data_IF_873249059733
#
_entry.id   IF_873249059733
#
_cell.length_a   1.000
_cell.length_b   1.000
_cell.length_c   1.000
_cell.angle_alpha   90.00
_cell.angle_beta   90.00
_cell.angle_gamma   90.00
#
_symmetry.space_group_name_H-M   'P 1'
#
loop_
_entity.id
_entity.type
_entity.pdbx_description
1 polymer ?
#
# COMPACT_ATOMS: atom_id res chain seq x y z
N UNK A 1 -1.50 2.33 0.39
CA UNK A 1 -1.33 2.36 -1.24
C UNK A 1 -2.15 3.70 -2.33
N UNK A 2 -1.93 4.54 -2.76
CA UNK A 2 -2.59 4.42 -4.04
C UNK A 2 -2.80 3.93 -5.37
N UNK A 3 -4.04 4.47 -5.99
CA UNK A 3 -4.13 4.07 -7.41
C UNK A 3 -3.00 3.81 -8.26
N UNK A 4 -3.25 2.30 -9.33
CA UNK A 4 -1.99 1.75 -10.23
C UNK A 4 -0.31 2.07 -9.03
N UNK A 5 -0.35 2.05 -8.39
CA UNK A 5 0.79 1.64 -7.09
C UNK A 5 1.58 0.56 -7.29
N UNK A 6 2.96 -0.28 -7.45
CA UNK A 6 3.35 -1.26 -6.94
C UNK A 6 4.50 -1.08 -5.78
N UNK A 7 4.88 -2.32 -5.35
CA UNK A 7 5.99 -2.15 -4.59
C UNK A 7 7.53 -1.17 -5.14
N UNK A 8 7.68 -1.64 -6.72
CA UNK A 8 8.49 -0.91 -7.18
C UNK A 8 7.96 0.57 -7.06
N UNK A 9 7.17 1.25 -7.57
CA UNK A 9 7.21 2.29 -7.75
C UNK A 9 6.93 2.87 -6.20
N UNK A 10 6.79 2.45 -5.63
CA UNK A 10 7.46 3.38 -4.33
C UNK A 10 8.69 3.06 -3.76
N UNK A 11 9.53 2.30 -3.78
CA UNK A 11 10.56 1.96 -3.27
C UNK A 11 11.80 1.88 -4.12
N UNK A 12 11.77 2.39 -5.25
CA UNK A 12 12.86 2.04 -6.16
C UNK A 12 14.01 2.81 -5.90
N UNK A 13 13.53 3.87 -5.39
CA UNK A 13 14.76 5.38 -4.63
C UNK A 13 15.63 4.76 -3.76
N UNK A 14 14.78 4.05 -3.12
CA UNK A 14 15.41 3.88 -1.16
C UNK A 14 16.28 2.26 -1.49
N UNK A 15 15.43 1.35 -1.80
CA UNK A 15 15.84 -0.04 -2.30
C UNK A 15 17.32 -0.28 -2.80
N UNK A 16 17.85 0.81 -3.70
CA UNK A 16 19.18 0.25 -3.62
C UNK A 16 20.31 0.47 -2.32
N UNK A 17 19.75 1.45 -1.97
CA UNK A 17 20.49 2.12 -0.66
C UNK A 17 20.87 0.89 0.86
N UNK A 18 19.61 0.54 0.94
CA UNK A 18 19.45 -0.59 1.72
C UNK A 18 19.67 -1.98 1.74
N UNK A 19 19.87 -2.17 0.38
CA UNK A 19 20.13 -3.02 -0.35
C UNK A 19 22.00 -3.46 -0.47
N UNK A 20 22.40 -2.33 -0.25
CA UNK A 20 24.33 -2.56 0.23
C UNK A 20 23.99 -3.00 1.64
N UNK A 21 23.56 -3.60 2.67
CA UNK A 21 23.61 -3.64 3.52
C UNK A 21 22.78 -4.64 4.22
N UNK A 22 21.69 -5.26 3.48
CA UNK A 22 20.05 -6.06 3.47
C UNK A 22 19.95 -6.70 2.81
N UNK A 23 19.36 -7.81 2.96
CA UNK A 23 18.58 -8.62 2.10
C UNK A 23 17.01 -7.38 1.84
N UNK A 24 16.61 -6.97 0.76
CA UNK A 24 15.47 -6.48 0.68
C UNK A 24 14.15 -6.80 0.01
N UNK A 25 12.81 -7.04 0.56
CA UNK A 25 12.26 -7.77 -0.01
C UNK A 25 11.00 -6.57 -0.07
N UNK A 26 10.36 -6.30 -1.19
CA UNK A 26 9.32 -5.55 -1.27
C UNK A 26 7.84 -5.87 -2.66
N UNK A 27 7.16 -6.59 -1.71
CA UNK A 27 5.92 -7.54 -2.56
C UNK A 27 4.92 -6.69 -3.09
N UNK A 28 4.22 -6.92 -3.76
CA UNK A 28 3.19 -6.27 -4.12
C UNK A 28 2.02 -6.78 -3.44
N UNK A 29 1.21 -6.71 -2.64
CA UNK A 29 0.47 -7.46 -1.72
C UNK A 29 -1.16 -7.54 -2.80
N UNK A 30 -1.45 -8.69 -2.35
CA UNK A 30 -2.41 -9.13 -3.16
C UNK A 30 -3.47 -7.87 -3.59
N UNK A 31 -4.30 -7.83 -4.68
CA UNK A 31 -4.79 -6.62 -5.34
C UNK A 31 -4.43 -5.72 -5.63
N UNK A 32 -2.87 -5.30 -5.55
CA UNK A 32 -1.81 -4.20 -5.84
C UNK A 32 -0.94 -5.20 -6.92
N UNK A 33 -0.37 -3.81 -7.60
CA UNK A 33 0.90 -3.63 -8.37
C UNK A 33 0.68 -4.82 -9.41
N UNK A 34 1.46 -5.76 -9.35
CA UNK A 34 1.83 -7.02 -10.22
C UNK A 34 1.39 -8.31 -9.96
N UNK A 35 0.81 -8.08 -8.30
CA UNK A 35 0.48 -9.57 -7.53
C UNK A 35 -0.77 -9.99 -8.24
N UNK A 36 -0.79 -11.47 -8.47
CA UNK A 36 -2.22 -12.10 -9.16
C UNK A 36 -3.37 -11.61 -8.35
N UNK A 37 -4.53 -11.62 -9.24
CA UNK A 37 -6.12 -11.39 -8.07
C UNK A 37 -6.91 -12.55 -8.56
N UNK A 38 -6.83 -13.21 -7.49
CA UNK A 38 -7.64 -14.58 -7.58
C UNK A 38 -8.84 -14.30 -7.24
N UNK A 39 -9.81 -15.00 -8.41
CA UNK A 39 -11.21 -14.65 -7.74
C UNK A 39 -12.09 -14.82 -6.54
N UNK A 40 -12.78 -14.58 -5.94
CA UNK A 40 -13.28 -14.23 -4.46
C UNK A 40 -12.09 -13.95 -3.59
N UNK A 41 -10.99 -13.38 -3.77
CA UNK A 41 -10.11 -12.69 -3.14
C UNK A 41 -10.95 -11.78 -2.13
N UNK A 42 -10.72 -11.85 -0.78
CA UNK A 42 -11.41 -11.21 0.36
C UNK A 42 -10.20 -9.90 0.66
N UNK A 43 -10.61 -8.78 0.26
CA UNK A 43 -9.14 -7.99 0.59
C UNK A 43 -10.05 -7.41 1.94
N UNK A 44 -9.41 -7.89 2.73
CA UNK A 44 -9.39 -7.42 4.23
C UNK A 44 -7.71 -7.99 4.94
N UNK A 45 -7.54 -7.25 6.20
CA UNK A 45 -6.03 -7.46 7.26
C UNK A 45 -5.37 -8.66 7.38
N UNK A 46 -6.43 -9.69 7.50
CA UNK A 46 -6.08 -11.37 7.44
C UNK A 46 -5.31 -11.70 5.76
N UNK A 47 -6.09 -11.49 4.93
CA UNK A 47 -5.75 -11.88 3.88
C UNK A 47 -3.96 -11.50 3.74
N UNK A 48 -4.07 -10.29 3.71
CA UNK A 48 -2.37 -9.81 3.61
C UNK A 48 -1.44 -9.92 4.97
N UNK A 49 -1.42 -10.27 5.66
CA UNK A 49 -1.03 -10.81 7.17
C UNK A 49 -0.60 -12.12 6.36
N UNK A 50 -1.60 -13.19 6.03
CA UNK A 50 -1.15 -14.44 5.72
C UNK A 50 -0.55 -14.45 4.63
N UNK A 51 -0.72 -13.85 3.31
CA UNK A 51 0.28 -13.74 2.51
C UNK A 51 1.66 -13.09 2.43
N UNK A 52 2.08 -12.34 3.86
CA UNK A 52 2.96 -11.91 4.17
C UNK A 52 3.90 -12.63 4.65
N UNK A 53 3.12 -13.44 5.78
CA UNK A 53 3.94 -14.87 6.53
C UNK A 53 4.06 -15.79 5.72
N UNK A 54 3.25 -16.32 4.51
CA UNK A 54 3.68 -16.85 3.70
C UNK A 54 4.98 -16.86 2.82
N UNK A 55 4.79 -15.49 2.54
CA UNK A 55 6.33 -15.29 1.42
C UNK A 55 7.46 -15.18 2.30
N UNK A 56 7.48 -14.86 3.86
CA UNK A 56 8.11 -15.16 4.51
C UNK A 56 9.05 -16.53 4.40
N UNK A 57 8.05 -17.25 4.63
CA UNK A 57 8.04 -18.95 4.97
C UNK A 57 8.41 -19.67 3.31
N UNK A 58 7.88 -18.87 2.51
CA UNK A 58 8.68 -19.52 0.70
C UNK A 58 9.61 -18.65 0.91
N UNK A 59 10.70 -17.96 1.49
CA UNK A 59 11.82 -17.55 0.91
C UNK A 59 12.82 -17.44 2.28
N UNK A 60 12.40 -18.91 3.59
CA UNK A 60 12.79 -19.32 4.45
C UNK A 60 13.37 -17.77 5.34
N UNK A 61 12.76 -17.11 5.49
CA UNK A 61 13.17 -15.77 6.01
C UNK A 61 12.42 -15.82 7.30
N UNK A 62 13.11 -16.25 8.96
CA UNK A 62 12.57 -16.75 10.28
C UNK A 62 11.97 -14.94 10.83
N UNK A 63 13.04 -14.31 10.64
CA UNK A 63 12.82 -12.47 10.70
C UNK A 63 12.64 -11.57 10.13
N UNK A 64 12.33 -10.28 10.15
CA UNK A 64 12.76 -9.10 9.22
C UNK A 64 12.55 -8.17 10.61
N UNK A 65 12.78 -7.49 9.49
CA UNK A 65 13.00 -5.78 9.80
C UNK A 65 11.89 -5.05 8.90
N UNK A 66 10.50 -4.63 9.38
CA UNK A 66 9.42 -4.38 8.31
C UNK A 66 10.07 -2.28 8.08
N UNK A 67 9.28 -1.81 6.82
CA UNK A 67 9.14 -0.58 6.57
C UNK A 67 7.53 -0.58 6.29
N UNK A 68 6.55 -0.09 6.75
CA UNK A 68 5.65 0.52 6.28
C UNK A 68 4.99 1.89 6.24
N UNK A 69 4.64 1.85 4.77
CA UNK A 69 4.20 3.30 4.43
C UNK A 69 2.78 3.14 4.44
N UNK A 70 2.01 4.07 4.94
CA UNK A 70 0.70 4.40 4.74
C UNK A 70 -0.28 2.96 4.67
N UNK A 71 -0.97 2.01 4.20
CA UNK A 71 -1.18 1.06 4.49
C UNK A 71 -0.32 -0.15 4.87
N UNK A 72 0.95 0.10 4.28
CA UNK A 72 1.90 -0.79 4.47
C UNK A 72 2.42 -0.63 5.88
N UNK A 73 1.96 0.63 6.59
CA UNK A 73 1.87 0.42 7.96
C UNK A 73 0.96 -0.37 9.14
N UNK A 74 -0.09 -0.03 8.29
CA UNK A 74 -1.23 -0.61 9.35
C UNK A 74 -0.60 -2.61 8.70
N UNK A 75 -0.51 -2.94 8.12
CA UNK A 75 -0.21 -4.49 7.61
C UNK A 75 1.39 -4.73 8.33
N UNK A 76 2.34 -3.77 8.82
CA UNK A 76 3.33 -3.75 9.32
C UNK A 76 3.03 -4.37 11.10
N UNK A 77 1.75 -3.16 11.19
CA UNK A 77 1.34 -3.04 12.53
C UNK A 77 0.87 -4.48 12.87
N UNK A 78 -0.14 -4.79 12.29
CA UNK A 78 -0.64 -6.32 12.64
C UNK A 78 0.14 -7.36 12.06
N UNK A 79 1.24 -7.53 11.29
CA UNK A 79 2.12 -8.28 11.77
C UNK A 79 3.01 -8.37 12.87
N UNK A 80 2.82 -7.28 13.40
CA UNK A 80 3.54 -7.07 14.91
C UNK A 80 3.37 -7.55 16.11
N UNK A 81 2.05 -7.59 15.77
CA UNK A 81 0.68 -7.77 16.93
C UNK A 81 0.53 -9.50 16.54
N UNK A 82 0.52 -9.80 15.32
CA UNK A 82 -0.59 -11.14 15.18
C UNK A 82 1.22 -12.36 15.42
N UNK A 83 2.16 -12.17 14.72
CA UNK A 83 3.38 -12.82 14.84
C UNK A 83 4.72 -11.75 15.11
N UNK A 84 4.48 -11.88 16.27
CA UNK A 84 5.75 -10.90 17.53
C UNK A 84 7.23 -11.11 17.26
N UNK A 85 7.08 -12.83 16.77
CA UNK A 85 8.39 -13.60 16.62
C UNK A 85 8.69 -13.46 15.23
N UNK A 86 7.82 -12.57 14.59
CA UNK A 86 8.55 -13.05 13.12
C UNK A 86 9.08 -10.84 12.40
N UNK A 87 8.61 -10.50 13.56
CA UNK A 87 9.12 -9.25 13.64
C UNK A 87 10.20 -8.55 14.64
N UNK A 88 11.51 -7.90 13.84
CA UNK A 88 12.47 -7.39 15.11
C UNK A 88 12.40 -6.17 14.96
N UNK A 89 11.99 -5.54 14.21
CA UNK A 89 12.10 -3.89 13.84
C UNK A 89 10.84 -3.54 13.05
N UNK A 90 10.22 -1.99 13.51
CA UNK A 90 8.98 -1.79 12.81
C UNK A 90 9.51 -0.12 12.40
N UNK A 91 9.56 0.32 11.10
CA UNK A 91 9.43 1.91 10.82
C UNK A 91 8.09 1.90 9.97
N UNK A 92 7.38 2.82 10.50
CA UNK A 92 6.20 3.74 10.08
C UNK A 92 6.43 4.88 9.20
N UNK A 93 5.54 4.83 8.22
CA UNK A 93 5.65 6.07 7.17
C UNK A 93 4.30 6.57 7.16
N UNK A 94 3.93 8.00 7.69
CA UNK A 94 2.72 8.45 7.36
C UNK A 94 1.35 7.29 7.82
N UNK A 95 1.70 6.63 8.27
CA UNK A 95 0.55 4.88 8.47
C UNK A 95 -0.86 5.16 8.89
N UNK A 96 -1.56 4.27 8.22
CA UNK A 96 -2.73 4.37 8.94
C UNK A 96 -2.49 3.25 9.88
N UNK A 97 -3.60 2.23 10.43
CA UNK A 97 -3.94 1.30 11.92
C UNK A 97 -3.34 1.81 13.18
N UNK A 98 -4.15 2.83 13.67
CA UNK A 98 -4.73 3.63 14.71
C UNK A 98 -6.29 4.41 14.41
N UNK A 99 -6.92 4.68 15.25
CA UNK A 99 -8.20 5.20 14.91
C UNK A 99 -8.29 6.93 14.61
N UNK A 100 -8.62 7.11 13.80
CA UNK A 100 -8.69 8.29 13.51
C UNK A 100 -9.88 8.74 12.33
N UNK A 101 -10.45 9.83 12.33
CA UNK A 101 -11.21 10.16 11.60
C UNK A 101 -10.76 10.54 9.99
N UNK A 102 -11.72 9.70 9.03
CA UNK A 102 -10.69 10.14 7.94
C UNK A 102 -10.77 11.41 6.87
N UNK A 103 -10.17 11.77 6.34
CA UNK A 103 -9.39 13.04 5.85
C UNK A 103 -10.33 13.17 4.55
N UNK A 104 -10.63 14.29 4.12
CA UNK A 104 -10.90 14.29 2.77
C UNK A 104 -10.35 14.10 1.54
N UNK A 105 -8.32 14.52 2.01
CA UNK A 105 -7.91 13.88 1.25
C UNK A 105 -7.36 12.60 1.20
N UNK A 106 -7.42 11.37 2.15
CA UNK A 106 -7.44 10.16 2.08
C UNK A 106 -8.96 9.34 1.58
N UNK A 107 -9.97 9.99 1.66
CA UNK A 107 -11.62 9.61 0.99
C UNK A 107 -11.48 9.78 -0.63
N UNK A 108 -10.70 10.73 -1.00
CA UNK A 108 -10.20 11.63 -2.81
C UNK A 108 -9.64 10.19 -2.96
N UNK A 109 -8.67 9.90 -1.91
CA UNK A 109 -7.77 8.89 -2.46
C UNK A 109 -8.19 7.44 -2.63
N UNK A 110 -8.95 6.89 -1.95
CA UNK A 110 -9.42 5.72 -1.85
C UNK A 110 -10.84 5.18 -2.58
N UNK A 111 -11.25 6.87 -2.92
CA UNK A 111 -12.54 7.02 -3.78
C UNK A 111 -12.20 7.14 -4.98
N UNK A 112 -10.80 7.35 -5.89
CA UNK A 112 -10.42 7.56 -7.04
C UNK A 112 -11.04 6.92 -7.86
N UNK A 113 -11.74 7.51 -9.02
CA UNK A 113 -12.34 7.20 -10.46
C UNK A 113 -10.60 7.56 -10.98
N UNK A 114 -10.59 6.52 -12.49
CA UNK A 114 -9.17 6.86 -13.50
C UNK A 114 -9.62 8.07 -14.48
N UNK A 115 -9.40 9.03 -14.30
CA UNK A 115 -8.78 10.29 -15.35
C UNK A 115 -7.21 11.08 -14.95
N UNK A 116 -6.95 11.64 -15.90
CA UNK A 116 -5.26 12.25 -15.98
C UNK A 116 -5.94 13.40 -14.59
N UNK A 117 -7.21 14.18 -14.89
CA UNK A 117 -7.30 15.01 -13.89
C UNK A 117 -7.49 14.79 -12.20
N UNK A 118 -8.28 13.53 -12.22
CA UNK A 118 -8.39 13.34 -10.84
C UNK A 118 -7.00 12.69 -10.35
N UNK A 119 -6.19 12.13 -11.26
CA UNK A 119 -4.63 11.59 -10.86
C UNK A 119 -3.90 12.92 -10.70
N UNK A 120 -4.01 13.75 -11.55
CA UNK A 120 -3.21 15.19 -10.98
C UNK A 120 -3.75 15.81 -9.93
N UNK A 121 -5.27 15.78 -9.56
CA UNK A 121 -5.37 16.38 -7.94
C UNK A 121 -5.05 15.10 -6.99
N UNK A 122 -4.55 13.98 -7.09
CA UNK A 122 -4.82 13.28 -5.99
C UNK A 122 -2.66 13.62 -5.51
N UNK A 123 -2.41 13.79 -6.64
CA UNK A 123 -0.73 13.54 -6.66
C UNK A 123 -0.55 15.33 -6.02
N UNK A 124 -1.34 16.45 -6.40
CA UNK A 124 -1.21 17.76 -5.23
C UNK A 124 -1.64 17.35 -3.82
N UNK A 125 -2.44 16.25 -3.81
CA UNK A 125 -2.70 15.75 -2.47
C UNK A 125 -1.43 15.19 -1.55
N UNK A 126 -0.97 14.74 -2.22
CA UNK A 126 0.54 13.60 -1.69
C UNK A 126 1.29 14.41 -1.27
N UNK A 127 2.24 15.49 -2.15
CA UNK A 127 3.06 16.07 -2.16
C UNK A 127 3.18 17.43 -1.72
N UNK A 128 4.23 17.41 -0.94
CA UNK A 128 4.63 18.70 0.04
C UNK A 128 5.07 19.91 -1.16
N UNK A 129 6.12 19.49 -2.03
CA UNK A 129 6.55 20.02 -2.48
C UNK A 129 5.70 20.04 -4.53
N UNK A 130 5.08 21.34 -4.89
CA UNK A 130 4.62 21.05 -6.13
C UNK A 130 5.18 21.10 -7.17
N UNK A 131 6.99 21.44 -6.98
CA UNK A 131 7.99 21.44 -8.10
C UNK A 131 8.11 19.49 -8.79
N UNK A 132 7.67 18.46 -7.49
CA UNK A 132 7.57 17.03 -7.95
C UNK A 132 6.08 16.46 -8.49
N UNK A 133 5.42 17.62 -8.70
CA UNK A 133 4.00 17.02 -9.41
C UNK A 133 3.93 17.50 -10.65
N UNK A 134 4.46 16.78 -11.54
CA UNK A 134 4.48 17.34 -13.34
C UNK A 134 3.33 16.61 -14.26
N UNK A 135 3.12 16.86 -15.27
CA UNK A 135 1.77 16.14 -15.95
C UNK A 135 2.54 14.85 -16.47
N UNK A 136 3.78 14.48 -16.83
CA UNK A 136 4.26 13.43 -16.92
C UNK A 136 3.99 12.65 -15.78
N UNK A 137 4.26 12.97 -14.86
CA UNK A 137 4.13 12.14 -14.06
C UNK A 137 2.52 11.52 -13.41
N UNK A 138 1.97 12.52 -13.86
CA UNK A 138 0.28 12.11 -13.38
C UNK A 138 -0.05 11.80 -14.54
N UNK A 139 0.33 11.59 -15.95
CA UNK A 139 0.02 10.95 -16.93
C UNK A 139 0.68 8.91 -16.64
N UNK A 140 1.99 8.86 -16.38
CA UNK A 140 2.68 8.00 -15.46
C UNK A 140 1.83 6.94 -14.83
N UNK A 141 1.18 7.84 -13.99
CA UNK A 141 0.60 7.45 -12.59
C UNK A 141 -1.01 6.79 -13.34
N UNK A 142 -1.22 7.92 -14.02
CA UNK A 142 -2.34 7.37 -14.32
C UNK A 142 -2.96 6.17 -15.77
N UNK A 143 -1.63 6.22 -16.22
CA UNK A 143 -1.85 4.95 -17.10
C UNK A 143 -1.64 3.49 -16.26
N UNK A 144 -0.87 3.57 -15.41
CA UNK A 144 -0.80 2.74 -14.73
C UNK A 144 -2.09 2.44 -13.83
N UNK A 145 -2.85 3.31 -13.63
CA UNK A 145 -4.03 3.18 -12.93
C UNK A 145 -5.06 2.24 -13.98
N UNK A 146 -5.08 2.35 -14.86
CA UNK A 146 -5.98 1.84 -15.79
C UNK A 146 -5.54 0.38 -16.24
N UNK A 147 -4.51 0.02 -16.04
CA UNK A 147 -4.55 -1.23 -16.61
C UNK A 147 -5.24 -2.74 -16.05
N UNK A 148 -5.40 -3.57 -16.90
CA UNK A 148 -6.03 -4.21 -16.41
C UNK A 148 -6.38 -4.83 -15.02
N UNK A 149 -7.22 -4.69 -14.55
CA UNK A 149 -7.87 -5.35 -13.05
C UNK A 149 -7.18 -4.71 -12.09
N UNK A 150 -6.26 -3.75 -11.96
CA UNK A 150 -5.49 -3.01 -11.10
C UNK A 150 -6.76 -1.51 -10.62
N UNK A 151 -7.55 -1.20 -11.49
CA UNK A 151 -9.08 -0.18 -11.07
C UNK A 151 -9.93 -0.77 -10.25
N UNK A 152 -10.28 -2.17 -10.42
CA UNK A 152 -11.31 -2.95 -10.02
C UNK A 152 -10.95 -3.38 -9.00
N UNK A 153 -9.83 -4.17 -8.49
CA UNK A 153 -9.42 -4.06 -7.22
C UNK A 153 -9.18 -3.49 -6.36
N UNK A 154 -8.81 -2.29 -6.76
CA UNK A 154 -8.67 -0.65 -5.88
C UNK A 154 -10.27 -0.47 -5.34
N UNK A 155 -10.82 -0.32 -6.30
CA UNK A 155 -12.26 0.01 -5.71
C UNK A 155 -13.19 -0.85 -5.02
N UNK A 156 -12.87 -2.15 -5.54
CA UNK A 156 -13.22 -3.62 -3.99
C UNK A 156 -12.76 -3.67 -3.05
N UNK A 157 -11.88 -2.78 -3.25
CA UNK A 157 -10.87 -2.94 -1.21
C UNK A 157 -11.48 -2.21 -0.60
N UNK A 158 -12.05 -0.29 -0.99
CA UNK A 158 -12.58 0.86 -0.64
C UNK A 158 -14.30 1.07 -0.96
N UNK A 159 -14.60 0.50 -0.90
CA UNK A 159 -16.13 0.79 -1.16
C UNK A 159 -16.42 1.73 0.13
N UNK A 160 -17.37 3.31 -0.49
CA UNK A 160 -18.19 3.90 0.56
C UNK A 160 -18.79 3.18 1.89
N UNK A 161 -19.27 3.86 2.59
CA UNK A 161 -18.12 4.73 3.51
C UNK A 161 -16.94 4.22 3.61
N UNK A 162 -16.34 5.23 3.27
CA UNK A 162 -14.88 4.75 3.72
C UNK A 162 -14.38 5.00 4.81
N UNK A 163 -14.96 5.37 5.97
CA UNK A 163 -14.24 5.53 7.64
C UNK A 163 -14.35 4.16 8.11
N UNK A 164 -15.44 2.96 7.82
CA UNK A 164 -15.10 1.81 8.41
C UNK A 164 -13.16 1.30 7.85
N UNK A 165 -12.98 1.48 7.19
CA UNK A 165 -11.88 0.58 6.43
C UNK A 165 -10.43 1.28 7.55
N UNK A 166 -10.20 2.78 7.82
CA UNK A 166 -9.94 3.39 8.80
C UNK A 166 -9.93 2.34 10.04
N UNK A 167 -11.46 2.43 10.76
CA UNK A 167 -12.04 1.32 11.71
C UNK A 167 -11.35 0.27 11.98
N UNK A 168 -11.11 -0.67 10.94
CA UNK A 168 -10.98 -2.03 10.52
C UNK A 168 -9.63 -2.65 10.51
N UNK A 169 -8.55 -1.22 10.05
CA UNK A 169 -7.48 -1.12 10.10
C UNK A 169 -6.16 -0.67 11.74
N UNK A 170 -7.17 -0.06 12.50
CA UNK A 170 -7.01 0.06 13.56
C UNK A 170 -7.31 -0.92 14.70
N UNK A 171 -7.54 -1.71 14.31
CA UNK A 171 -8.11 -3.29 15.74
C UNK A 171 -7.57 -4.38 14.24
N UNK A 172 -6.64 -4.65 14.24
CA UNK A 172 -5.77 -5.60 13.33
C UNK A 172 -5.70 -7.04 14.59
#
# INVERSE_FOLDING_TARGET
PGPGVSAWANWRLVMPVLAQQRRVIAPDMVGFGYTDRPAGTAYIMDTWVQQALDLLDALDVPQVDLIGNSFGGALSLALAIRAPQRVRRLVLMGSVGVPFAITPGLDAVWGYEPSFEAMRGLLDIFAYSRALVTDELAELRYQASIRPGFQESFSAMFPAPRQRWVDAMASP
#
